data_IF_247176757262
#
_entry.id   IF_247176757262
#
_cell.length_a   1.000
_cell.length_b   1.000
_cell.length_c   1.000
_cell.angle_alpha   90.00
_cell.angle_beta   90.00
_cell.angle_gamma   90.00
#
_symmetry.space_group_name_H-M   'P 1'
#
loop_
_entity.id
_entity.type
_entity.pdbx_description
1 polymer ?
#
# COMPACT_ATOMS: atom_id res chain seq x y z
N UNK A 1 -8.01 -14.87 1.63
CA UNK A 1 -6.68 -14.43 0.66
C UNK A 1 -5.52 -13.31 1.83
N UNK A 2 -4.77 -13.89 2.21
CA UNK A 2 -3.05 -12.43 2.92
C UNK A 2 -3.03 -11.35 1.86
N UNK A 3 -3.14 -10.36 2.16
CA UNK A 3 -1.76 -9.68 1.10
C UNK A 3 -0.98 -9.51 1.24
N UNK A 4 0.20 -9.94 0.20
CA UNK A 4 1.29 -10.32 -0.07
C UNK A 4 1.78 -8.31 0.29
N UNK A 5 3.17 -8.79 0.83
CA UNK A 5 3.89 -7.44 1.13
C UNK A 5 4.35 -6.91 -0.08
N UNK A 6 4.84 -5.85 -0.60
CA UNK A 6 5.78 -5.06 -1.40
C UNK A 6 6.88 -5.64 -1.43
N UNK A 7 7.50 -6.07 -2.30
CA UNK A 7 8.73 -6.74 -2.56
C UNK A 7 9.68 -5.43 -2.80
N UNK A 8 10.85 -5.34 -2.27
CA UNK A 8 12.34 -4.52 -2.48
C UNK A 8 12.09 -3.35 -3.81
N UNK A 9 12.02 -4.12 -4.58
CA UNK A 9 12.08 -3.25 -6.35
C UNK A 9 10.45 -2.73 -6.40
N UNK A 10 9.12 -3.08 -5.97
CA UNK A 10 7.59 -2.60 -5.60
C UNK A 10 8.25 -1.37 -4.90
N UNK A 11 8.69 -1.55 -3.61
CA UNK A 11 8.58 -0.02 -2.82
C UNK A 11 9.71 0.39 -3.42
N UNK A 12 10.53 0.22 -3.35
CA UNK A 12 11.67 1.37 -4.28
C UNK A 12 10.72 1.83 -5.55
N UNK A 13 10.20 1.56 -6.20
CA UNK A 13 9.54 2.49 -7.47
C UNK A 13 8.39 3.41 -6.95
N UNK A 14 7.37 2.87 -6.14
CA UNK A 14 6.65 3.29 -5.60
C UNK A 14 7.05 4.61 -4.72
N UNK A 15 7.80 4.41 -3.92
CA UNK A 15 8.32 5.34 -2.96
C UNK A 15 9.10 7.06 -4.16
N UNK A 16 9.67 6.58 -5.15
CA UNK A 16 10.24 7.76 -5.83
C UNK A 16 9.43 7.98 -6.76
N UNK A 17 8.42 7.32 -7.24
CA UNK A 17 7.23 7.43 -7.98
C UNK A 17 6.71 8.68 -6.90
N UNK A 18 5.82 8.09 -5.95
CA UNK A 18 5.43 9.57 -5.27
C UNK A 18 6.02 10.46 -4.80
N UNK A 19 7.71 10.31 -4.51
CA UNK A 19 8.15 11.34 -4.41
C UNK A 19 8.51 12.21 -5.79
N UNK A 20 7.43 12.17 -6.91
CA UNK A 20 7.47 12.88 -8.07
C UNK A 20 8.20 12.59 -9.06
N UNK A 21 9.58 11.31 -8.82
CA UNK A 21 9.91 11.09 -10.08
C UNK A 21 9.63 10.44 -11.44
N UNK A 22 9.18 10.69 -12.33
CA UNK A 22 8.34 10.02 -13.89
C UNK A 22 9.22 8.93 -13.78
N UNK A 23 8.14 7.87 -14.63
CA UNK A 23 9.11 6.42 -14.69
C UNK A 23 9.82 6.36 -15.65
N UNK A 24 10.56 7.11 -16.46
CA UNK A 24 11.78 7.46 -17.20
C UNK A 24 12.83 7.60 -16.23
N UNK A 25 12.90 8.67 -15.05
CA UNK A 25 13.69 8.99 -14.38
C UNK A 25 13.95 7.68 -13.45
N UNK A 26 12.85 7.17 -12.54
CA UNK A 26 13.24 5.59 -12.32
C UNK A 26 13.63 4.96 -12.79
N UNK A 27 13.33 4.26 -14.14
CA UNK A 27 14.12 3.21 -14.77
C UNK A 27 15.49 3.56 -15.33
N UNK A 28 16.17 5.05 -15.24
CA UNK A 28 17.38 4.77 -15.39
C UNK A 28 18.09 4.80 -13.93
N UNK A 29 17.59 5.53 -13.08
CA UNK A 29 18.01 5.40 -11.87
C UNK A 29 18.04 3.72 -11.30
N UNK A 30 17.15 2.54 -11.71
CA UNK A 30 16.95 1.63 -11.15
C UNK A 30 17.70 0.43 -12.22
N UNK A 31 18.11 1.28 -13.34
CA UNK A 31 18.50 0.24 -14.42
C UNK A 31 18.18 -0.77 -15.09
N UNK A 32 16.49 -0.09 -15.17
CA UNK A 32 15.32 -0.82 -15.52
C UNK A 32 14.75 -0.71 -16.67
N UNK A 33 13.95 -1.21 -17.22
CA UNK A 33 12.77 -0.94 -19.11
C UNK A 33 11.97 0.39 -18.26
N UNK A 34 11.66 1.01 -18.52
CA UNK A 34 10.04 2.12 -18.29
C UNK A 34 8.80 1.19 -18.52
N UNK A 35 8.95 0.04 -18.88
CA UNK A 35 7.76 -0.79 -19.13
C UNK A 35 7.67 -1.77 -17.99
N UNK A 36 9.10 -2.37 -17.51
CA UNK A 36 9.44 -3.29 -16.24
C UNK A 36 8.91 -1.91 -15.07
N UNK A 37 9.00 -0.42 -15.00
CA UNK A 37 8.84 0.48 -13.58
C UNK A 37 7.28 0.40 -13.99
N UNK A 38 6.50 0.58 -15.10
CA UNK A 38 4.95 0.24 -14.98
C UNK A 38 4.31 -0.69 -14.60
N UNK A 39 4.95 -1.95 -14.77
CA UNK A 39 4.71 -3.28 -14.40
C UNK A 39 4.86 -3.21 -12.50
N UNK A 40 5.68 -3.35 -12.00
CA UNK A 40 5.88 -2.58 -11.06
C UNK A 40 5.09 -1.78 -10.08
N UNK A 41 4.61 -0.53 -10.43
CA UNK A 41 3.79 0.35 -9.93
C UNK A 41 2.40 0.30 -10.19
N UNK A 42 1.84 -1.32 -11.27
CA UNK A 42 0.53 -2.08 -11.01
C UNK A 42 0.01 -2.94 -10.37
N UNK A 43 1.31 -3.86 -9.97
CA UNK A 43 1.47 -4.55 -8.99
C UNK A 43 1.52 -4.42 -7.62
N UNK A 44 2.71 -2.90 -7.32
CA UNK A 44 2.48 -2.56 -5.97
C UNK A 44 1.28 -1.73 -5.87
N UNK A 45 0.73 -0.75 -6.54
CA UNK A 45 -0.72 -0.27 -6.40
C UNK A 45 -1.87 -1.60 -5.88
N UNK A 46 -1.92 -2.44 -6.72
CA UNK A 46 -2.97 -3.56 -6.59
C UNK A 46 -2.78 -3.86 -5.07
N UNK A 47 -1.27 -4.31 -4.78
CA UNK A 47 -1.10 -4.68 -2.65
C UNK A 47 -1.34 -3.74 -2.07
N UNK A 48 -1.16 -2.52 -2.05
CA UNK A 48 -1.44 -1.43 -1.58
C UNK A 48 -3.06 -0.86 -1.48
N UNK A 49 -3.90 -1.32 -2.22
CA UNK A 49 -5.19 -1.32 -2.61
C UNK A 49 -5.94 -2.44 -1.63
N UNK A 50 -5.22 -3.56 -1.47
CA UNK A 50 -5.78 -4.42 -1.35
C UNK A 50 -5.43 -4.06 0.64
N UNK A 51 -4.42 -4.26 0.78
CA UNK A 51 -3.54 -3.38 2.32
C UNK A 51 -4.60 -2.29 2.76
N UNK A 52 -4.89 -1.33 2.43
CA UNK A 52 -5.72 0.17 2.41
C UNK A 52 -7.20 -0.68 2.77
N UNK A 53 -7.90 -1.58 1.90
CA UNK A 53 -9.55 -2.09 2.36
C UNK A 53 -9.59 -2.50 3.28
N UNK A 54 -7.88 -3.79 3.54
CA UNK A 54 -8.76 -4.65 4.99
C UNK A 54 -7.94 -3.58 6.15
N UNK A 55 -7.03 -2.63 6.10
CA UNK A 55 -7.13 -2.00 7.17
C UNK A 55 -8.47 -1.52 7.58
N UNK A 56 -9.35 -0.57 6.45
CA UNK A 56 -10.21 -0.09 6.81
C UNK A 56 -11.20 -0.80 7.19
N UNK A 57 -11.59 -1.85 6.91
CA UNK A 57 -12.21 -3.23 7.48
C UNK A 57 -11.99 -3.16 8.90
N UNK A 58 -10.87 -3.30 9.26
CA UNK A 58 -10.48 -3.60 10.40
C UNK A 58 -10.68 -2.40 11.48
N UNK A 59 -10.64 -1.04 10.82
CA UNK A 59 -11.01 -0.06 11.74
C UNK A 59 -12.73 0.10 12.06
N UNK A 60 -13.26 -0.66 11.01
CA UNK A 60 -14.29 -0.51 10.78
C UNK A 60 -14.86 -1.17 12.43
N UNK A 61 -14.76 -2.59 11.87
CA UNK A 61 -14.93 -3.82 13.09
C UNK A 61 -14.75 -3.62 14.44
N UNK A 62 -13.06 -2.83 14.63
CA UNK A 62 -12.46 -2.74 15.85
C UNK A 62 -13.08 -0.81 16.16
N UNK A 63 -13.97 -0.83 15.77
CA UNK A 63 -14.84 0.64 15.76
C UNK A 63 -15.67 0.81 16.99
N UNK A 64 -15.99 1.92 18.10
CA UNK A 64 -16.02 1.83 19.13
C UNK A 64 -17.19 0.57 20.23
N UNK A 65 -16.23 -0.58 20.39
CA UNK A 65 -17.02 -1.38 21.83
C UNK A 65 -16.40 -0.95 22.70
N UNK A 66 -15.63 0.53 22.73
CA UNK A 66 -15.31 1.56 24.10
C UNK A 66 -16.79 2.13 24.66
N UNK A 67 -17.56 2.73 23.55
CA UNK A 67 -19.11 3.07 24.35
C UNK A 67 -19.80 1.69 25.02
N UNK A 68 -19.57 0.32 24.88
CA UNK A 68 -20.19 -0.94 25.33
C UNK A 68 -19.74 -0.92 26.58
N UNK A 69 -18.61 -0.69 27.16
CA UNK A 69 -17.62 -0.79 28.33
C UNK A 69 -18.12 -0.08 29.38
N UNK A 70 -18.49 1.22 28.71
CA UNK A 70 -19.04 2.29 29.76
C UNK A 70 -20.29 1.87 30.11
N UNK A 71 -21.12 1.67 29.52
CA UNK A 71 -22.24 1.02 30.08
C UNK A 71 -22.53 -0.28 30.80
N UNK A 72 -21.51 -0.82 30.97
CA UNK A 72 -21.40 -1.98 31.68
C UNK A 72 -20.53 -1.95 33.33
N UNK A 73 -20.18 -0.52 33.69
CA UNK A 73 -19.82 -0.04 34.78
C UNK A 73 -20.37 0.95 35.32
N UNK A 74 -21.69 1.48 35.19
CA UNK A 74 -22.70 2.00 35.74
C UNK A 74 -23.66 1.64 36.00
#
# INVERSE_FOLDING_TARGET
>A
MSVPPLSMIEEQVVLLVAGGRSHRAVADELGLSVKTIEWHVVRARRKLEHAASLHDRVQDAVGPTAERQAARNG
#
